data_IF_383848596821
#
_entry.id   IF_383848596821
#
_cell.length_a   1.000
_cell.length_b   1.000
_cell.length_c   1.000
_cell.angle_alpha   90.00
_cell.angle_beta   90.00
_cell.angle_gamma   90.00
#
_symmetry.space_group_name_H-M   'P 1'
#
loop_
_entity.id
_entity.type
_entity.pdbx_description
1 polymer ?
#
# COMPACT_ATOMS: atom_id res chain seq x y z
N UNK A 1 5.82 -12.68 -19.15
CA UNK A 1 6.13 -11.24 -19.21
C UNK A 1 6.85 -11.12 -20.24
N UNK A 2 6.29 -10.03 -21.02
CA UNK A 2 6.50 -9.35 -22.14
C UNK A 2 7.99 -8.77 -21.34
N UNK A 3 9.58 -8.13 -21.66
CA UNK A 3 10.54 -7.32 -21.19
C UNK A 3 10.34 -5.91 -21.38
N UNK A 4 10.13 -5.06 -20.56
CA UNK A 4 9.85 -3.99 -20.85
C UNK A 4 10.70 -3.08 -20.95
N UNK A 5 10.85 -2.14 -22.10
CA UNK A 5 11.82 -0.83 -22.50
C UNK A 5 12.56 -0.97 -21.40
N UNK A 6 13.85 -1.04 -20.91
CA UNK A 6 14.50 -0.33 -19.56
C UNK A 6 15.40 1.23 -20.22
N UNK A 7 14.70 2.28 -19.74
CA UNK A 7 14.63 2.98 -19.97
C UNK A 7 16.15 3.92 -20.02
N UNK A 8 17.04 4.98 -20.62
CA UNK A 8 18.16 5.45 -19.76
C UNK A 8 17.73 5.77 -18.59
N UNK A 9 16.78 6.70 -18.10
CA UNK A 9 16.19 6.97 -16.52
C UNK A 9 15.97 6.40 -15.74
N UNK A 10 15.55 4.86 -16.21
CA UNK A 10 15.21 3.98 -15.40
C UNK A 10 16.24 2.82 -14.65
N UNK A 11 17.16 3.10 -16.15
CA UNK A 11 19.06 2.55 -15.78
C UNK A 11 19.64 3.27 -14.38
N UNK A 12 19.29 4.63 -14.78
CA UNK A 12 20.23 5.37 -13.96
C UNK A 12 19.56 5.53 -12.45
N UNK A 13 18.24 5.51 -12.47
CA UNK A 13 17.47 5.20 -11.08
C UNK A 13 17.96 3.92 -10.51
N UNK A 14 18.14 2.65 -10.79
CA UNK A 14 18.39 1.28 -10.78
C UNK A 14 19.64 1.30 -10.31
N UNK A 15 20.77 2.12 -10.87
CA UNK A 15 21.89 1.65 -10.41
C UNK A 15 22.68 2.78 -9.23
N UNK A 16 21.96 4.00 -8.46
CA UNK A 16 21.62 4.85 -7.95
C UNK A 16 20.94 3.92 -6.62
N UNK A 17 19.63 2.89 -6.43
CA UNK A 17 19.39 2.29 -5.57
C UNK A 17 19.82 1.09 -5.40
N UNK A 18 20.87 0.72 -6.57
CA UNK A 18 21.48 -0.71 -5.99
C UNK A 18 22.74 -0.09 -5.16
N UNK A 19 23.31 0.93 -5.03
CA UNK A 19 24.56 1.22 -4.62
C UNK A 19 23.91 1.89 -2.91
N UNK A 20 22.34 2.16 -2.25
CA UNK A 20 22.17 2.58 -1.67
C UNK A 20 21.84 1.48 -1.11
N UNK A 21 21.18 0.23 -1.78
CA UNK A 21 20.57 -0.98 -0.77
C UNK A 21 21.97 -1.81 -0.57
N UNK A 22 22.92 -1.42 -1.42
CA UNK A 22 24.07 -2.76 -1.39
C UNK A 22 24.25 -4.15 -2.03
N UNK A 23 22.91 -4.14 -3.47
CA UNK A 23 22.58 -4.68 -3.92
C UNK A 23 22.73 -4.77 -5.43
N UNK A 24 23.02 -5.71 -6.28
CA UNK A 24 23.37 -6.00 -7.32
C UNK A 24 22.13 -6.47 -8.22
N UNK A 25 21.33 -6.13 -9.18
CA UNK A 25 20.69 -6.46 -10.10
C UNK A 25 21.57 -7.35 -11.60
N UNK A 26 21.25 -8.62 -11.08
CA UNK A 26 21.72 -9.70 -12.50
C UNK A 26 21.39 -9.06 -14.17
N UNK A 27 20.11 -8.96 -13.99
CA UNK A 27 19.12 -8.31 -15.41
C UNK A 27 18.29 -7.50 -15.14
N UNK A 28 18.42 -6.71 -15.30
CA UNK A 28 17.11 -4.95 -15.15
C UNK A 28 16.45 -5.00 -16.12
N UNK A 29 16.35 -6.21 -16.94
CA UNK A 29 15.03 -6.23 -17.83
C UNK A 29 13.79 -6.90 -17.13
N UNK A 30 14.52 -7.79 -16.32
CA UNK A 30 13.65 -9.07 -15.99
C UNK A 30 13.26 -7.84 -14.61
N UNK A 31 11.40 -7.88 -14.61
CA UNK A 31 10.48 -7.52 -13.30
C UNK A 31 10.46 -8.36 -11.87
N UNK A 32 11.44 -9.44 -12.30
CA UNK A 32 11.56 -9.96 -10.69
C UNK A 32 12.94 -9.81 -10.23
N UNK A 33 14.14 -9.88 -11.01
CA UNK A 33 15.21 -8.88 -10.28
C UNK A 33 14.79 -7.76 -9.84
N UNK A 34 14.07 -6.76 -10.68
CA UNK A 34 14.05 -5.46 -10.34
C UNK A 34 13.04 -5.30 -8.65
N UNK A 35 11.72 -5.87 -9.01
CA UNK A 35 11.24 -6.53 -7.63
C UNK A 35 11.93 -6.58 -6.48
N UNK A 36 13.06 -7.53 -6.93
CA UNK A 36 13.78 -7.89 -5.25
C UNK A 36 14.24 -6.47 -4.93
N UNK A 37 14.88 -5.61 -5.44
CA UNK A 37 15.97 -4.61 -5.88
C UNK A 37 14.67 -3.73 -4.65
N UNK A 38 13.98 -3.62 -5.41
CA UNK A 38 12.55 -2.20 -4.65
C UNK A 38 11.99 -3.34 -3.26
N UNK A 39 12.11 -4.36 -3.00
CA UNK A 39 11.60 -4.56 -1.74
C UNK A 39 12.42 -4.78 -1.01
N UNK A 40 13.81 -4.69 -1.19
CA UNK A 40 14.70 -4.34 -0.57
C UNK A 40 15.23 -3.09 0.03
N UNK A 41 14.58 -2.05 -1.18
CA UNK A 41 14.80 -0.62 -1.02
C UNK A 41 13.64 -0.09 0.51
N UNK A 42 12.64 -0.80 0.02
CA UNK A 42 11.49 -0.35 0.28
C UNK A 42 11.27 -0.95 2.22
N UNK A 43 12.59 -1.58 3.11
CA UNK A 43 12.98 -1.89 4.36
C UNK A 43 13.68 -0.79 4.38
N UNK A 44 13.92 0.40 3.90
CA UNK A 44 15.09 1.04 4.29
C UNK A 44 14.69 2.63 3.97
N UNK A 45 14.88 3.81 4.89
CA UNK A 45 14.26 4.70 5.26
C UNK A 45 15.01 5.55 4.06
N UNK A 46 16.40 5.47 3.87
CA UNK A 46 17.32 6.78 3.48
C UNK A 46 17.35 5.91 1.74
N UNK A 47 17.02 4.56 1.74
CA UNK A 47 16.73 4.24 0.04
C UNK A 47 15.60 4.86 -0.57
N UNK A 48 14.10 4.93 -0.24
CA UNK A 48 13.01 5.27 -0.34
C UNK A 48 12.90 6.61 -1.16
N UNK A 49 13.88 7.74 -1.17
CA UNK A 49 13.70 8.96 -2.30
C UNK A 49 14.29 8.17 -3.87
N UNK A 50 15.57 7.01 -3.60
CA UNK A 50 15.58 7.13 -4.69
C UNK A 50 15.27 5.76 -5.32
N UNK A 51 14.39 4.60 -4.52
CA UNK A 51 13.01 3.96 -4.85
C UNK A 51 11.99 4.45 -5.41
N UNK A 52 11.45 5.85 -5.17
CA UNK A 52 10.38 6.78 -5.86
C UNK A 52 10.74 6.73 -7.33
N UNK A 53 12.09 7.43 -6.94
CA UNK A 53 12.86 7.55 -8.65
C UNK A 53 12.48 6.62 -9.70
N UNK A 54 12.94 5.42 -9.02
CA UNK A 54 13.52 4.49 -10.27
C UNK A 54 11.58 3.79 -10.03
N UNK A 55 10.45 4.28 -9.50
CA UNK A 55 9.10 3.65 -9.31
C UNK A 55 8.46 4.81 -10.64
N UNK A 56 8.61 5.99 -10.88
CA UNK A 56 8.48 7.18 -11.63
C UNK A 56 8.81 6.99 -13.14
N UNK A 57 10.15 6.21 -12.88
CA UNK A 57 10.67 5.88 -14.60
C UNK A 57 10.36 4.43 -14.98
N UNK A 58 9.41 4.03 -13.81
CA UNK A 58 8.96 1.97 -14.53
C UNK A 58 8.39 1.99 -15.30
N UNK A 59 8.44 1.65 -16.42
CA UNK A 59 7.37 1.33 -17.47
C UNK A 59 6.49 0.35 -17.50
N UNK A 60 7.54 -0.47 -16.51
CA UNK A 60 6.55 -1.67 -16.17
C UNK A 60 5.23 -0.59 -15.16
N UNK A 61 3.97 -0.25 -15.39
CA UNK A 61 2.74 -0.20 -14.60
C UNK A 61 2.33 -0.79 -13.37
N UNK A 62 2.35 -3.04 -13.66
CA UNK A 62 1.63 -3.57 -12.29
C UNK A 62 3.42 -3.69 -11.76
N UNK A 63 4.09 -3.45 -11.69
CA UNK A 63 5.43 -3.40 -11.01
C UNK A 63 5.20 -2.29 -10.01
N UNK A 64 5.69 -0.99 -11.18
CA UNK A 64 5.14 0.06 -10.26
C UNK A 64 3.95 0.22 -9.13
N UNK A 65 2.91 -0.18 -9.73
CA UNK A 65 1.86 -0.03 -8.49
C UNK A 65 1.93 -0.76 -7.68
N UNK A 66 2.25 -2.46 -7.74
CA UNK A 66 2.59 -3.12 -6.72
C UNK A 66 3.83 -2.52 -5.78
N UNK A 67 4.66 -1.78 -6.50
CA UNK A 67 5.59 -1.18 -5.12
C UNK A 67 4.78 -0.07 -4.61
N UNK A 68 4.50 0.75 -4.97
CA UNK A 68 3.83 1.84 -4.86
C UNK A 68 2.49 1.83 -3.55
N UNK A 69 1.61 0.49 -3.59
CA UNK A 69 0.73 -0.37 -2.90
C UNK A 69 1.91 -0.52 -1.50
N UNK A 70 2.69 -1.24 -1.61
CA UNK A 70 3.70 -1.57 -0.02
C UNK A 70 4.23 -0.29 0.55
N UNK A 71 4.83 1.07 -0.45
CA UNK A 71 5.34 2.09 0.29
C UNK A 71 4.24 2.63 0.98
N UNK A 72 2.78 3.13 0.61
CA UNK A 72 1.90 3.44 1.39
C UNK A 72 1.53 3.11 2.58
N UNK A 73 1.88 1.70 2.85
CA UNK A 73 1.97 1.19 3.98
C UNK A 73 3.00 1.42 5.24
N UNK A 74 4.19 1.71 5.00
CA UNK A 74 5.13 2.68 5.52
C UNK A 74 5.49 3.76 5.33
N UNK A 75 5.48 4.27 4.11
CA UNK A 75 5.80 5.96 4.23
C UNK A 75 4.26 6.86 5.39
N UNK A 76 5.15 7.82 5.92
CA UNK A 76 3.91 8.65 6.23
C UNK A 76 2.96 9.23 5.61
N UNK A 77 1.63 9.50 6.23
CA UNK A 77 0.17 10.19 5.71
C UNK A 77 0.98 11.03 4.94
N UNK A 78 1.57 11.88 4.96
CA UNK A 78 1.85 13.03 4.04
C UNK A 78 2.67 12.99 3.02
N UNK A 79 3.55 11.60 2.81
CA UNK A 79 3.94 11.50 1.45
C UNK A 79 3.56 10.20 0.30
N UNK A 80 2.31 9.70 0.99
CA UNK A 80 1.10 9.05 0.84
C UNK A 80 0.70 9.35 -0.94
N UNK A 81 0.82 10.91 -1.45
CA UNK A 81 0.18 11.79 -2.62
C UNK A 81 1.43 11.21 -3.36
N UNK A 82 2.68 11.96 -3.24
CA UNK A 82 3.54 11.75 -4.20
C UNK A 82 3.79 10.43 -4.70
N UNK A 83 3.72 9.70 -3.48
CA UNK A 83 3.84 7.93 -4.01
C UNK A 83 2.65 7.87 -4.88
N UNK A 84 1.85 8.03 -5.00
CA UNK A 84 0.26 7.43 -5.69
C UNK A 84 1.12 8.52 -7.02
N UNK A 85 1.20 9.43 -6.82
CA UNK A 85 1.35 10.75 -8.12
C UNK A 85 2.63 9.91 -9.24
N UNK A 86 3.94 9.47 -8.24
CA UNK A 86 4.88 8.50 -9.51
C UNK A 86 4.03 7.36 -10.40
N UNK A 87 2.84 6.99 -9.63
CA UNK A 87 2.39 6.14 -10.70
C UNK A 87 1.85 6.62 -12.03
N UNK A 88 2.11 6.23 -13.46
CA UNK A 88 0.81 6.46 -14.58
C UNK A 88 -0.57 6.63 -14.27
N UNK A 89 -1.20 7.49 -14.39
CA UNK A 89 -3.06 7.71 -14.28
C UNK A 89 -3.36 6.27 -14.41
N UNK A 90 -3.18 5.70 -15.44
CA UNK A 90 -4.16 4.45 -15.78
C UNK A 90 -3.70 3.44 -14.94
N UNK A 91 -2.52 3.70 -14.16
CA UNK A 91 -2.36 2.29 -13.08
C UNK A 91 -2.70 2.55 -11.40
N UNK A 92 -3.40 3.90 -11.34
CA UNK A 92 -2.92 4.75 -10.13
C UNK A 92 -4.34 4.23 -9.08
N UNK A 93 -5.37 3.84 -9.82
CA UNK A 93 -7.07 3.96 -8.94
C UNK A 93 -6.37 2.99 -7.70
N UNK A 94 -5.99 1.76 -8.12
CA UNK A 94 -5.65 1.48 -6.65
C UNK A 94 -4.92 1.64 -5.19
N UNK A 95 -4.25 2.55 -5.97
CA UNK A 95 -3.09 2.98 -4.91
C UNK A 95 -3.65 4.27 -4.53
N UNK A 96 -4.53 5.19 -5.35
CA UNK A 96 -5.61 6.07 -4.69
C UNK A 96 -6.09 5.66 -3.46
N UNK A 97 -6.98 4.62 -3.78
CA UNK A 97 -8.08 3.74 -2.82
C UNK A 97 -7.24 3.82 -1.68
N UNK A 98 -5.87 2.76 -1.74
CA UNK A 98 -5.28 2.56 -0.70
C UNK A 98 -4.94 3.53 0.33
N UNK A 99 -4.53 4.73 -0.37
CA UNK A 99 -3.85 6.11 0.36
C UNK A 99 -5.26 6.47 1.32
N UNK A 100 -6.56 6.19 0.78
CA UNK A 100 -7.19 6.95 1.29
C UNK A 100 -8.18 6.06 2.83
N UNK A 101 -7.49 4.52 1.96
CA UNK A 101 -8.18 3.43 2.92
C UNK A 101 -6.80 3.32 4.09
N UNK A 102 -5.60 3.61 3.96
CA UNK A 102 -4.96 3.73 5.51
C UNK A 102 -5.54 4.93 6.12
N UNK A 103 -5.96 6.22 5.34
CA UNK A 103 -6.25 7.32 6.34
C UNK A 103 -7.33 6.98 7.60
N UNK A 104 -7.99 5.98 6.87
CA UNK A 104 -9.74 5.57 7.72
C UNK A 104 -9.08 4.69 8.80
N UNK A 105 -7.74 3.81 8.32
CA UNK A 105 -7.58 2.75 9.38
C UNK A 105 -6.64 3.92 10.28
N UNK A 106 -5.69 4.54 10.30
CA UNK A 106 -5.03 5.65 10.85
C UNK A 106 -5.97 6.20 12.28
N UNK A 107 -7.27 6.83 11.36
CA UNK A 107 -8.42 7.61 12.36
C UNK A 107 -8.95 7.07 13.14
N UNK A 108 -9.03 5.33 13.00
CA UNK A 108 -9.91 4.88 13.85
C UNK A 108 -8.88 3.87 14.95
N UNK A 109 -7.55 4.15 14.75
CA UNK A 109 -6.89 3.60 15.97
C UNK A 109 -6.28 4.60 16.90
N UNK A 110 -6.40 6.01 16.14
CA UNK A 110 -6.02 6.88 16.76
C UNK A 110 -6.94 7.57 17.88
N UNK A 111 -8.11 7.43 17.61
CA UNK A 111 -9.41 7.75 18.07
C UNK A 111 -9.77 6.63 19.38
N UNK A 112 -9.77 7.82 20.52
CA UNK A 112 -10.21 6.88 21.87
C UNK A 112 -12.47 6.95 21.89
N UNK A 113 -12.46 7.46 20.89
CA UNK A 113 -13.88 7.89 20.73
C UNK A 113 -14.15 7.40 19.07
N UNK A 114 -14.66 6.62 18.63
CA UNK A 114 -14.95 6.88 17.23
C UNK A 114 -16.32 7.45 16.97
N UNK A 115 -16.34 8.35 15.66
CA UNK A 115 -17.60 9.03 15.46
C UNK A 115 -18.76 7.82 15.17
N UNK A 116 -19.72 7.94 15.14
CA UNK A 116 -21.24 6.74 15.07
C UNK A 116 -21.05 6.22 13.86
N UNK A 117 -20.72 5.09 13.41
CA UNK A 117 -20.35 5.30 11.95
C UNK A 117 -21.59 4.48 11.82
N UNK A 118 -22.08 5.07 10.16
CA UNK A 118 -23.13 4.09 9.78
C UNK A 118 -23.08 3.13 9.23
N UNK A 119 -24.19 2.02 9.12
CA UNK A 119 -23.90 1.10 8.14
C UNK A 119 -23.44 1.34 6.53
N UNK A 120 -24.04 2.33 6.31
CA UNK A 120 -23.57 2.80 5.15
C UNK A 120 -22.42 2.83 3.98
N UNK A 121 -21.48 4.00 5.30
CA UNK A 121 -20.20 4.07 5.15
C UNK A 121 -19.40 2.58 5.63
N UNK A 122 -19.69 1.91 6.05
CA UNK A 122 -19.23 0.57 6.17
C UNK A 122 -18.93 -0.42 4.74
N UNK A 123 -20.36 -0.30 3.94
CA UNK A 123 -20.57 -0.84 2.41
C UNK A 123 -19.55 -0.10 1.18
N UNK A 124 -19.47 1.12 1.90
CA UNK A 124 -17.94 1.81 0.75
C UNK A 124 -16.91 1.58 0.88
N UNK A 125 -16.69 0.34 2.06
CA UNK A 125 -15.14 -0.25 2.41
C UNK A 125 -15.03 -1.32 1.49
N UNK A 126 -13.47 -1.31 1.28
CA UNK A 126 -12.99 -2.73 0.34
C UNK A 126 -13.06 -3.73 1.54
N UNK A 127 -13.04 -5.29 0.79
CA UNK A 127 -13.15 -6.05 1.84
C UNK A 127 -11.66 -6.12 2.47
N UNK A 128 -10.52 -5.27 2.20
CA UNK A 128 -8.93 -5.22 2.31
C UNK A 128 -8.89 -4.16 4.16
N UNK A 129 -9.89 -2.99 3.82
CA UNK A 129 -9.93 -2.32 4.47
C UNK A 129 -10.76 -2.94 6.00
N UNK A 130 -11.89 -3.89 5.63
CA UNK A 130 -12.79 -3.94 6.50
C UNK A 130 -11.82 -5.49 8.05
N UNK A 131 -11.04 -6.12 6.50
CA UNK A 131 -10.23 -7.30 7.21
C UNK A 131 -8.79 -6.58 8.36
N UNK A 132 -8.67 -5.25 8.11
CA UNK A 132 -7.65 -4.33 8.39
C UNK A 132 -8.35 -3.66 9.99
N UNK A 133 -9.50 -3.18 9.81
CA UNK A 133 -10.13 -2.84 10.93
C UNK A 133 -10.24 -4.03 11.88
N UNK A 134 -11.10 -5.04 11.71
CA UNK A 134 -11.35 -6.29 12.43
C UNK A 134 -10.37 -6.61 13.27
N UNK A 135 -8.70 -6.65 12.75
CA UNK A 135 -7.59 -7.16 13.00
C UNK A 135 -6.74 -6.39 14.27
N UNK A 136 -6.99 -4.92 13.52
CA UNK A 136 -5.96 -3.85 14.19
C UNK A 136 -6.98 -2.51 15.34
N UNK A 137 -8.32 -2.69 15.22
CA UNK A 137 -9.16 -1.39 15.83
C UNK A 137 -9.52 -2.16 16.75
N UNK A 138 -9.49 -1.50 18.18
CA UNK A 138 -10.30 -2.00 19.12
C UNK A 138 -11.73 -1.29 19.82
N UNK A 139 -11.95 -0.29 18.63
CA UNK A 139 -13.29 0.34 18.86
C UNK A 139 -14.14 -0.46 19.11
N UNK A 140 -15.23 -0.52 19.79
CA UNK A 140 -16.09 -1.67 19.81
C UNK A 140 -17.41 -1.31 19.04
N UNK A 141 -17.52 0.18 18.89
CA UNK A 141 -18.82 0.65 17.84
C UNK A 141 -18.46 0.11 16.33
N UNK A 142 -17.43 0.50 16.05
CA UNK A 142 -16.78 0.22 14.92
C UNK A 142 -16.95 -1.45 14.31
N UNK A 143 -16.29 -2.03 15.14
CA UNK A 143 -16.38 -3.45 15.45
C UNK A 143 -17.61 -4.30 15.28
N UNK A 144 -18.80 -3.82 16.02
CA UNK A 144 -19.74 -4.25 16.16
C UNK A 144 -20.63 -3.87 14.93
N UNK A 145 -20.83 -2.46 14.13
CA UNK A 145 -21.16 -2.51 12.84
C UNK A 145 -20.42 -3.37 11.78
N UNK A 146 -18.99 -4.05 11.54
CA UNK A 146 -18.14 -4.64 11.10
C UNK A 146 -19.22 -6.55 11.35
N UNK A 147 -19.16 -6.52 12.55
CA UNK A 147 -19.63 -8.13 12.82
C UNK A 147 -21.26 -8.29 12.08
N UNK A 148 -21.77 -7.25 12.26
CA UNK A 148 -23.21 -7.07 11.59
C UNK A 148 -23.44 -7.08 10.03
N UNK A 149 -22.68 -6.26 9.80
CA UNK A 149 -22.78 -5.62 7.90
C UNK A 149 -21.43 -6.19 7.36
N UNK A 150 -20.20 -6.62 7.93
CA UNK A 150 -18.70 -6.71 7.15
C UNK A 150 -19.53 -7.62 5.73
N UNK A 151 -19.08 -7.15 4.64
CA UNK A 151 -18.94 -7.70 3.26
C UNK A 151 -18.96 -9.17 3.09
N UNK A 152 -18.14 -9.92 4.14
CA UNK A 152 -18.05 -11.20 3.66
C UNK A 152 -18.22 -11.88 4.61
N UNK A 153 -18.26 -13.34 5.26
CA UNK A 153 -18.42 -13.91 6.33
C UNK A 153 -16.99 -14.36 6.84
N UNK A 154 -15.96 -13.63 6.29
CA UNK A 154 -14.83 -14.03 7.03
C UNK A 154 -14.53 -12.62 8.16
N UNK A 155 -14.82 -11.71 7.24
CA UNK A 155 -14.80 -9.97 7.95
C UNK A 155 -15.68 -10.06 9.34
N UNK A 156 -16.87 -10.80 9.15
CA UNK A 156 -17.80 -10.64 10.08
C UNK A 156 -17.56 -11.29 11.21
N UNK A 157 -16.55 -12.92 11.02
CA UNK A 157 -16.33 -13.37 12.00
C UNK A 157 -14.84 -13.06 12.63
N UNK A 158 -13.96 -12.06 11.76
CA UNK A 158 -12.71 -11.54 12.02
C UNK A 158 -13.57 -10.47 13.51
N UNK A 159 -14.45 -9.61 12.96
CA UNK A 159 -15.26 -8.25 13.93
C UNK A 159 -15.80 -9.02 15.05
N UNK A 160 -16.42 -10.53 15.12
CA UNK A 160 -17.11 -10.56 16.01
C UNK A 160 -16.32 -11.39 17.13
N UNK A 161 -15.05 -11.76 16.71
CA UNK A 161 -13.82 -12.57 17.82
C UNK A 161 -13.06 -11.51 18.19
N UNK A 162 -12.64 -10.37 17.10
CA UNK A 162 -12.10 -8.93 18.18
C UNK A 162 -12.76 -8.29 19.04
N UNK A 163 -14.19 -8.37 18.80
CA UNK A 163 -15.05 -7.77 20.10
C UNK A 163 -15.64 -8.88 21.48
N UNK A 164 -15.24 -10.05 21.20
CA UNK A 164 -14.69 -11.24 22.54
C UNK A 164 -13.24 -10.90 23.63
N UNK A 165 -12.12 -10.76 22.49
CA UNK A 165 -10.71 -10.63 23.11
C UNK A 165 -10.91 -9.48 23.97
#
# INVERSE_FOLDING_TARGET
MANAEVTPELRHALRQLEERVGTTVSDVTDGHARWELYRAALASDTARPGLLAAVTAEADGALASAVVGEALERVPRADRETWVQALAPSVRAFSERRARELGILEELRSRAEAPTLGTELVDGWSDWLQLRIGAEVSEPSVLRVLAESGRTKRIRRTATEALAG
#
